data_IF_244625350862
#
_entry.id   IF_244625350862
#
_cell.length_a   1.000
_cell.length_b   1.000
_cell.length_c   1.000
_cell.angle_alpha   90.00
_cell.angle_beta   90.00
_cell.angle_gamma   90.00
#
_symmetry.space_group_name_H-M   'P 1'
#
loop_
_entity.id
_entity.type
_entity.pdbx_description
1 polymer ?
#
# COMPACT_ATOMS: atom_id res chain seq x y z
N UNK A 1 10.08 -5.77 8.01
CA UNK A 1 9.13 -4.99 8.12
C UNK A 1 9.23 -4.11 9.76
N UNK A 2 9.35 -3.17 9.90
CA UNK A 2 9.41 -2.08 11.01
C UNK A 2 8.41 -2.45 12.32
N UNK A 3 8.70 -2.97 13.15
CA UNK A 3 7.50 -3.26 14.46
C UNK A 3 6.38 -2.27 14.85
N UNK A 4 6.60 -0.90 14.56
CA UNK A 4 5.27 -0.53 14.55
C UNK A 4 4.19 -0.80 13.50
N UNK A 5 4.99 -1.06 12.42
CA UNK A 5 3.94 -1.23 11.10
C UNK A 5 3.22 -2.67 11.36
N UNK A 6 3.90 -3.89 12.01
CA UNK A 6 3.17 -4.99 12.37
C UNK A 6 2.33 -5.02 13.65
N UNK A 7 2.55 -4.03 14.29
CA UNK A 7 1.82 -3.86 15.98
C UNK A 7 0.20 -2.98 14.99
N UNK A 8 0.89 -1.94 14.63
CA UNK A 8 -0.09 -1.49 13.83
C UNK A 8 -1.08 -2.76 12.67
N UNK A 9 -0.56 -3.08 12.15
CA UNK A 9 -1.52 -4.28 11.78
C UNK A 9 -2.12 -5.10 12.66
N UNK A 10 -1.29 -5.77 13.62
CA UNK A 10 -2.15 -6.53 15.02
C UNK A 10 -3.58 -5.64 15.52
N UNK A 11 -2.98 -4.47 15.05
CA UNK A 11 -4.42 -4.09 16.12
C UNK A 11 -5.53 -3.58 15.30
N UNK A 12 -5.28 -4.02 13.80
CA UNK A 12 -6.38 -4.07 12.65
C UNK A 12 -6.93 -5.34 12.47
N UNK A 13 -6.49 -6.58 13.49
CA UNK A 13 -6.68 -7.76 12.91
C UNK A 13 -6.36 -8.72 12.44
N UNK A 14 -5.14 -8.19 12.28
CA UNK A 14 -4.41 -9.30 11.05
C UNK A 14 -2.72 -9.54 11.92
N UNK A 15 -3.43 -10.85 12.39
CA UNK A 15 -2.40 -11.57 12.76
C UNK A 15 -1.74 -12.66 12.20
N UNK A 16 -2.62 -13.32 11.03
CA UNK A 16 -1.82 -14.43 10.64
C UNK A 16 -1.85 -14.21 8.98
N UNK A 17 -0.80 -14.10 8.05
CA UNK A 17 -1.54 -14.14 6.46
C UNK A 17 -1.61 -15.22 5.83
N UNK A 18 -2.22 -15.64 5.49
CA UNK A 18 -3.04 -16.69 4.71
C UNK A 18 -1.99 -17.15 3.83
N UNK A 19 -1.59 -18.57 3.26
CA UNK A 19 -0.67 -19.33 2.76
C UNK A 19 -0.08 -18.44 1.59
N UNK A 20 -1.21 -18.15 0.69
CA UNK A 20 -1.51 -17.75 -0.60
C UNK A 20 -0.40 -16.15 -0.36
N UNK A 21 -0.79 -15.22 0.75
CA UNK A 21 -0.27 -14.39 0.92
C UNK A 21 1.11 -14.65 1.03
N UNK A 22 1.47 -15.02 1.77
CA UNK A 22 2.95 -15.45 1.93
C UNK A 22 3.47 -15.86 1.02
N UNK A 23 3.19 -16.70 -0.08
CA UNK A 23 4.08 -16.99 -0.80
C UNK A 23 3.69 -15.61 -1.79
N UNK A 24 2.92 -14.86 -1.93
CA UNK A 24 2.80 -13.89 -2.98
C UNK A 24 3.81 -12.92 -2.44
N UNK A 25 3.72 -12.60 -1.12
CA UNK A 25 4.59 -11.31 -0.40
C UNK A 25 6.61 -12.39 -0.98
N UNK A 26 6.57 -13.59 -0.23
CA UNK A 26 7.95 -14.28 -0.87
C UNK A 26 8.50 -13.49 -2.20
N UNK A 27 7.39 -14.44 -3.21
CA UNK A 27 7.75 -13.87 -4.74
C UNK A 27 8.03 -12.14 -4.97
N UNK A 28 7.18 -11.48 -4.60
CA UNK A 28 7.16 -10.17 -4.43
C UNK A 28 9.14 -9.26 -4.06
N UNK A 29 9.17 -10.04 -2.62
CA UNK A 29 10.37 -9.68 -2.17
C UNK A 29 11.47 -9.97 -3.28
N UNK A 30 11.46 -11.48 -4.00
CA UNK A 30 12.92 -11.77 -4.78
C UNK A 30 12.73 -11.43 -6.10
N UNK A 31 11.58 -11.04 -6.81
CA UNK A 31 11.60 -10.94 -7.93
C UNK A 31 11.07 -9.02 -8.31
N UNK A 32 11.49 -8.50 -9.30
CA UNK A 32 11.05 -6.92 -9.74
C UNK A 32 10.16 -7.22 -10.66
N UNK A 33 9.57 -8.29 -11.51
CA UNK A 33 8.82 -8.39 -12.57
C UNK A 33 7.24 -7.97 -11.76
N UNK A 34 6.09 -8.34 -12.57
CA UNK A 34 4.93 -7.46 -13.03
C UNK A 34 4.44 -8.88 -12.41
N UNK A 35 2.97 -8.82 -11.72
CA UNK A 35 2.46 -9.55 -10.78
C UNK A 35 0.86 -9.38 -11.09
N UNK A 36 0.05 -10.08 -11.51
CA UNK A 36 -1.44 -10.04 -11.56
C UNK A 36 -1.79 -11.00 -10.84
N UNK A 37 -2.75 -10.44 -9.67
CA UNK A 37 -3.41 -11.66 -8.17
C UNK A 37 -4.86 -11.94 -8.79
N UNK A 38 -5.37 -12.79 -9.40
CA UNK A 38 -6.46 -13.24 -9.37
C UNK A 38 -7.72 -13.56 -8.21
N UNK A 39 -8.03 -12.91 -7.29
CA UNK A 39 -8.88 -13.75 -6.11
C UNK A 39 -10.53 -13.18 -5.89
N UNK A 40 -10.93 -14.09 -5.35
CA UNK A 40 -12.33 -13.08 -4.53
C UNK A 40 -12.51 -12.03 -4.10
N UNK A 41 -13.38 -11.60 -4.09
CA UNK A 41 -13.75 -10.04 -2.61
C UNK A 41 -13.97 -11.27 -1.75
N UNK A 42 -13.65 -10.20 -0.93
CA UNK A 42 -13.04 -10.47 0.66
C UNK A 42 -11.74 -11.90 0.74
N UNK A 43 -11.15 -12.14 0.19
CA UNK A 43 -9.69 -12.76 0.05
C UNK A 43 -8.56 -12.28 0.81
N UNK A 44 -8.74 -11.05 0.49
CA UNK A 44 -7.59 -10.33 1.76
C UNK A 44 -6.52 -9.41 0.21
N UNK A 45 -6.90 -9.48 -0.73
CA UNK A 45 -6.07 -8.73 -1.67
C UNK A 45 -5.60 -7.28 -1.28
N UNK A 46 -6.36 -6.87 -0.75
CA UNK A 46 -6.27 -5.32 -0.35
C UNK A 46 -4.93 -5.28 0.78
N UNK A 47 -5.20 -5.77 1.57
CA UNK A 47 -3.75 -6.35 2.85
C UNK A 47 -2.54 -6.76 1.67
N UNK A 48 -2.71 -7.57 0.81
CA UNK A 48 -1.46 -7.90 0.18
C UNK A 48 -0.79 -6.72 -0.68
N UNK A 49 -1.71 -5.79 -1.19
CA UNK A 49 -0.90 -4.10 -1.67
C UNK A 49 -0.61 -3.30 -0.99
N UNK A 50 -1.19 -3.60 -0.10
CA UNK A 50 -0.81 -2.73 1.39
C UNK A 50 0.94 -2.99 2.07
N UNK A 51 0.91 -4.30 1.89
CA UNK A 51 2.42 -5.14 2.29
C UNK A 51 2.94 -4.48 1.05
N UNK A 52 2.61 -5.04 -0.03
CA UNK A 52 3.81 -5.01 -1.40
C UNK A 52 4.11 -3.37 -1.25
N UNK A 53 3.15 -2.45 -1.06
CA UNK A 53 3.73 -0.86 -1.80
C UNK A 53 4.64 -0.56 -0.32
N UNK A 54 4.38 -0.78 1.03
CA UNK A 54 5.28 -1.06 2.10
C UNK A 54 6.60 -1.46 1.92
N UNK A 55 6.72 -2.50 1.25
CA UNK A 55 7.94 -2.93 1.18
C UNK A 55 8.43 -2.38 -0.26
N UNK A 56 8.08 -1.89 -1.43
CA UNK A 56 8.52 -1.25 -2.19
C UNK A 56 9.32 -0.36 -1.83
N UNK A 57 8.42 1.10 -0.65
CA UNK A 57 8.89 2.38 0.00
C UNK A 57 10.03 1.89 0.73
N UNK A 58 10.10 0.55 1.55
CA UNK A 58 11.04 0.64 2.60
C UNK A 58 12.27 0.07 2.49
N UNK A 59 12.16 -1.55 1.73
CA UNK A 59 13.17 -2.05 1.17
C UNK A 59 13.94 -1.40 -0.22
N UNK A 60 13.13 -1.21 -0.93
CA UNK A 60 13.64 -0.58 -2.55
C UNK A 60 13.74 1.30 -2.87
N UNK A 61 12.95 1.71 -1.46
CA UNK A 61 13.45 3.22 -1.49
C UNK A 61 12.90 3.88 -2.61
N UNK A 62 11.73 3.33 -2.90
CA UNK A 62 10.77 4.32 -4.25
C UNK A 62 9.60 3.99 -3.58
N UNK A 63 8.70 5.11 -4.41
CA UNK A 63 7.32 6.04 -4.34
C UNK A 63 6.10 4.44 -4.75
N UNK A 64 5.51 4.57 -4.53
CA UNK A 64 4.45 3.54 -4.70
C UNK A 64 3.24 3.87 -4.69
N UNK A 65 2.62 4.16 -6.10
CA UNK A 65 0.94 4.33 -6.73
C UNK A 65 -0.17 3.57 -6.22
N UNK A 66 -1.01 3.38 -5.61
CA UNK A 66 -2.19 2.68 -5.38
C UNK A 66 -3.35 3.51 -6.62
N UNK A 67 -3.88 2.57 -7.88
CA UNK A 67 -4.79 3.18 -8.55
C UNK A 67 -6.42 3.66 -8.35
N UNK A 68 -7.51 3.75 -7.41
CA UNK A 68 -8.79 3.35 -7.16
C UNK A 68 -9.84 3.77 -8.03
N UNK A 69 -10.55 3.44 -8.44
CA UNK A 69 -11.55 4.09 -9.84
C UNK A 69 -12.59 5.08 -8.79
N UNK A 70 -12.39 4.82 -7.66
CA UNK A 70 -13.43 6.22 -6.97
C UNK A 70 -12.79 7.03 -6.06
N UNK A 71 -13.21 8.61 -5.97
CA UNK A 71 -12.66 9.32 -4.75
C UNK A 71 -12.71 8.71 -3.81
N UNK A 72 -14.32 8.28 -3.50
CA UNK A 72 -14.34 7.64 -1.99
C UNK A 72 -13.26 7.12 -1.79
N UNK A 73 -12.77 5.89 -2.33
CA UNK A 73 -11.66 5.24 -2.58
C UNK A 73 -10.14 5.91 -1.82
N UNK A 74 -10.42 6.78 -2.70
CA UNK A 74 -9.14 7.33 -2.50
C UNK A 74 -9.01 7.86 -0.65
N UNK A 75 -10.03 8.52 -0.11
CA UNK A 75 -10.18 8.72 0.74
C UNK A 75 -10.42 7.56 2.09
N UNK A 76 -10.87 6.41 2.21
CA UNK A 76 -10.90 5.07 2.74
C UNK A 76 -9.48 4.99 2.54
N UNK A 77 -8.81 4.93 1.75
CA UNK A 77 -7.43 4.17 1.89
C UNK A 77 -6.00 5.24 2.22
N UNK A 78 -6.68 6.62 2.09
CA UNK A 78 -5.62 7.68 2.62
C UNK A 78 -5.84 7.67 4.35
N UNK A 79 -7.05 7.36 4.63
CA UNK A 79 -7.16 7.44 6.01
C UNK A 79 -6.28 5.94 6.82
N UNK A 80 -6.71 4.90 6.25
CA UNK A 80 -6.59 3.33 6.45
C UNK A 80 -4.42 2.80 6.38
N UNK A 81 -3.74 3.86 5.29
CA UNK A 81 -2.64 3.33 4.97
C UNK A 81 -1.86 4.83 6.00
N UNK A 82 -2.48 6.19 6.12
CA UNK A 82 -1.89 7.25 6.75
C UNK A 82 -1.71 6.71 8.37
N UNK A 83 -2.27 6.02 9.35
CA UNK A 83 -1.92 5.35 10.26
C UNK A 83 -0.79 4.33 10.40
N UNK A 84 -0.66 3.84 9.52
CA UNK A 84 0.29 2.50 9.09
C UNK A 84 1.44 3.09 8.70
N UNK A 85 1.40 3.91 7.98
CA UNK A 85 2.66 4.44 7.38
C UNK A 85 3.41 5.26 8.11
N UNK A 86 3.11 6.09 9.05
CA UNK A 86 3.30 7.12 9.99
C UNK A 86 4.51 6.14 11.03
N UNK A 87 4.57 4.92 10.86
CA UNK A 87 5.32 4.10 11.72
C UNK A 87 6.43 3.61 10.99
N UNK A 88 6.81 4.01 10.02
CA UNK A 88 7.79 3.68 9.16
C UNK A 88 8.27 4.90 8.42
N UNK A 89 8.01 5.84 8.95
CA UNK A 89 8.43 7.65 8.65
C UNK A 89 7.70 7.47 6.95
N UNK A 90 6.77 7.04 6.20
CA UNK A 90 6.34 7.42 5.20
C UNK A 90 5.25 8.45 4.84
N UNK A 91 5.62 9.05 3.96
CA UNK A 91 4.29 9.87 3.79
C UNK A 91 2.91 9.01 2.95
N UNK A 92 2.07 9.06 3.32
CA UNK A 92 0.59 9.17 1.98
C UNK A 92 0.05 10.20 1.72
N UNK A 93 -0.27 10.25 0.42
CA UNK A 93 -0.93 11.35 -0.30
C UNK A 93 -2.01 11.30 -1.55
N UNK A 94 -3.12 12.05 -1.60
CA UNK A 94 -4.27 11.46 -2.85
C UNK A 94 -3.81 12.31 -3.53
N UNK A 95 -4.32 11.69 -4.65
CA UNK A 95 -4.56 12.49 -6.17
C UNK A 95 -6.04 12.08 -6.81
N UNK A 96 -7.05 13.20 -6.50
CA UNK A 96 -7.85 13.13 -7.18
C UNK A 96 -8.77 14.43 -7.46
N UNK A 97 -9.50 14.77 -8.53
CA UNK A 97 -9.83 16.17 -9.00
C UNK A 97 -9.45 17.17 -8.59
N UNK A 98 -8.81 18.36 -7.99
CA UNK A 98 -8.29 19.71 -7.68
C UNK A 98 -6.99 18.69 -7.14
N UNK A 99 -7.10 17.87 -5.92
CA UNK A 99 -6.16 17.81 -4.82
C UNK A 99 -5.07 16.83 -5.30
N UNK A 100 -4.10 17.11 -4.94
CA UNK A 100 -2.37 16.42 -5.22
C UNK A 100 -1.30 17.54 -5.97
N UNK A 101 -0.22 16.86 -4.96
CA UNK A 101 0.69 17.92 -5.54
C UNK A 101 1.45 17.54 -6.62
N UNK A 102 1.46 17.89 -7.79
CA UNK A 102 2.88 17.72 -8.60
C UNK A 102 3.79 18.87 -9.16
N UNK A 103 4.85 18.34 -9.29
CA UNK A 103 5.39 17.15 -9.05
C UNK A 103 5.12 16.31 -7.80
N UNK A 104 4.69 15.33 -7.63
CA UNK A 104 5.08 14.84 -6.20
C UNK A 104 6.45 14.94 -5.92
N UNK A 105 6.37 14.80 -3.81
CA UNK A 105 7.52 14.43 -3.66
C UNK A 105 8.77 13.90 -3.52
N UNK A 106 9.62 13.98 -3.63
CA UNK A 106 10.79 13.41 -4.15
C UNK A 106 11.67 12.77 -3.38
N UNK A 107 10.38 12.06 -2.40
CA UNK A 107 11.23 10.68 -1.25
C UNK A 107 9.89 9.69 -1.28
N UNK A 108 10.80 8.64 -0.77
CA UNK A 108 9.61 7.65 -0.46
C UNK A 108 8.09 7.89 -0.04
N UNK A 109 7.20 7.08 -0.46
CA UNK A 109 6.25 7.44 0.19
C UNK A 109 4.82 6.74 -0.48
N UNK A 110 3.58 6.37 -0.19
CA UNK A 110 2.08 6.29 -1.08
C UNK A 110 1.57 7.24 -1.45
N UNK A 111 0.89 7.34 -2.73
CA UNK A 111 0.46 8.16 -3.43
C UNK A 111 -0.86 6.97 -3.57
N UNK A 112 -2.00 7.66 -3.77
CA UNK A 112 -3.25 7.46 -3.88
C UNK A 112 -3.96 8.00 -5.28
N UNK A 113 -4.84 7.79 -5.98
CA UNK A 113 -4.83 8.32 -6.98
C UNK A 113 -6.28 7.59 -7.56
N UNK A 114 -6.53 8.44 -8.21
CA UNK A 114 -8.01 7.94 -9.42
C UNK A 114 -7.47 7.42 -11.04
N UNK A 115 -7.96 7.05 -11.84
CA UNK A 115 -7.48 6.65 -13.25
C UNK A 115 -6.63 8.09 -13.87
N UNK A 116 -7.74 9.53 -13.81
CA UNK A 116 -7.53 9.71 -14.36
C UNK A 116 -6.52 11.45 -14.10
N UNK A 117 -5.83 10.63 -13.07
CA UNK A 117 -5.12 11.72 -11.94
C UNK A 117 -3.72 11.72 -11.70
#
# INVERSE_FOLDING_TARGET
MPKGVVNAYYERGVKIMYPWQAQAMDAISRSRSNMVLTLPTSAGKTFSAEIAMLHCCLTRNKTALLVVPYVALVVEKLAALSRVAKQADLYVAGYHGPHGRLPPLRRPGILIATPEK
#
